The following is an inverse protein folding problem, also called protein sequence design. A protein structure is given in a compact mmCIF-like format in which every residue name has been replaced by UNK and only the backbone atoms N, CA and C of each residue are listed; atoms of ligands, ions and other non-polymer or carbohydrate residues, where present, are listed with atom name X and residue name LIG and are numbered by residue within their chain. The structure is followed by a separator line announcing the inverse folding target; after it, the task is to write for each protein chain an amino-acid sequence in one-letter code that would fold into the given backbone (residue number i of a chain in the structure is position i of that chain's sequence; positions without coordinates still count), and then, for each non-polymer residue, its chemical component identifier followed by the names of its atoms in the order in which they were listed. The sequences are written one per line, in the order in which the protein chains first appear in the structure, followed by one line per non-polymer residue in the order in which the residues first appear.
data_IF_556964713395
#
_entry.id   IF_556964713395
#
_cell.length_a   1.000
_cell.length_b   1.000
_cell.length_c   1.000
_cell.angle_alpha   90.00
_cell.angle_beta   90.00
_cell.angle_gamma   90.00
#
_symmetry.space_group_name_H-M   'P 1'
#
loop_
_entity.id
_entity.type
_entity.pdbx_description
1 polymer ?
#
# COMPACT_ATOMS: atom_id res chain seq x y z
N UNK A 1 -8.56 -9.80 8.64
CA UNK A 1 -9.35 -10.19 9.43
C UNK A 1 -8.63 -10.94 10.37
N UNK A 2 -7.88 -11.94 9.34
CA UNK A 2 -7.00 -13.20 9.97
C UNK A 2 -5.66 -13.21 10.47
N UNK A 3 -4.92 -12.27 10.12
CA UNK A 3 -3.57 -12.31 10.67
C UNK A 3 -3.37 -11.42 11.68
N UNK A 4 -4.57 -10.43 11.96
CA UNK A 4 -4.64 -9.49 13.17
C UNK A 4 -4.39 -7.95 12.86
N UNK A 5 -4.42 -7.32 13.50
CA UNK A 5 -4.02 -5.59 13.56
C UNK A 5 -2.64 -5.17 13.73
N UNK A 6 -1.60 -4.64 13.34
CA UNK A 6 -0.42 -4.11 14.10
C UNK A 6 -1.05 -3.38 14.74
N UNK A 7 0.30 -3.25 15.54
CA UNK A 7 0.29 -2.50 16.99
C UNK A 7 -0.71 -1.31 16.98
N UNK A 8 -1.30 -0.52 17.57
CA UNK A 8 -2.08 0.63 17.83
C UNK A 8 -0.88 1.69 18.10
N UNK A 9 -0.33 1.80 18.70
CA UNK A 9 1.07 2.39 19.35
C UNK A 9 1.84 3.10 18.07
N UNK A 10 2.26 2.51 16.89
CA UNK A 10 2.54 2.29 15.54
C UNK A 10 1.77 3.38 14.68
N UNK A 11 0.56 2.55 14.43
CA UNK A 11 -0.84 3.24 14.13
C UNK A 11 -0.61 4.91 13.16
N UNK A 12 -0.35 5.37 15.03
CA UNK A 12 -0.59 6.63 15.19
C UNK A 12 0.39 7.55 14.21
N UNK A 13 1.69 7.35 13.86
CA UNK A 13 2.67 7.83 13.38
C UNK A 13 2.83 6.87 11.49
N UNK A 14 1.79 5.83 10.99
CA UNK A 14 1.76 5.87 9.61
C UNK A 14 1.73 7.22 8.42
N UNK A 15 2.77 7.42 8.34
CA UNK A 15 2.27 8.24 6.98
C UNK A 15 2.87 7.96 5.98
N UNK A 16 2.60 8.17 4.93
CA UNK A 16 3.12 7.58 3.29
C UNK A 16 5.07 7.13 3.92
N UNK A 17 5.52 6.40 3.45
CA UNK A 17 6.51 6.32 3.40
C UNK A 17 8.02 7.22 2.80
N UNK A 18 7.46 7.11 1.45
CA UNK A 18 8.22 8.05 0.70
C UNK A 18 6.83 8.39 -0.79
N UNK A 19 6.11 9.25 -0.87
CA UNK A 19 4.88 9.70 -2.05
C UNK A 19 5.96 9.72 -3.38
N UNK A 20 7.29 9.90 -3.50
CA UNK A 20 7.39 10.02 -4.83
C UNK A 20 7.71 8.37 -5.26
N UNK A 21 8.38 7.86 -4.46
CA UNK A 21 7.65 6.06 -5.00
C UNK A 21 6.69 5.85 -5.27
N UNK A 22 5.81 6.58 -4.17
CA UNK A 22 4.30 5.75 -4.66
C UNK A 22 3.67 6.73 -5.85
N UNK A 23 4.23 7.68 -6.47
CA UNK A 23 3.86 8.58 -7.44
C UNK A 23 4.71 7.92 -8.69
N UNK A 24 6.13 6.99 -8.70
CA UNK A 24 6.20 6.22 -9.62
C UNK A 24 5.45 4.84 -9.91
N UNK A 25 5.52 4.20 -9.06
CA UNK A 25 4.17 3.09 -8.66
C UNK A 25 3.29 3.13 -9.69
N UNK A 26 2.21 4.23 -9.59
CA UNK A 26 1.04 5.08 -10.01
C UNK A 26 1.88 5.04 -11.13
N UNK A 27 2.83 5.63 -12.04
CA UNK A 27 3.22 5.80 -13.20
C UNK A 27 3.32 4.12 -14.15
N UNK A 28 3.97 3.90 -13.34
CA UNK A 28 3.64 2.26 -14.00
C UNK A 28 2.95 1.66 -14.16
N UNK A 29 1.95 1.84 -13.05
CA UNK A 29 0.78 1.09 -12.97
C UNK A 29 -0.30 1.62 -14.06
N UNK A 30 -0.21 2.76 -14.16
CA UNK A 30 -1.12 3.24 -15.40
C UNK A 30 -0.52 2.70 -16.82
N UNK A 31 0.69 3.42 -17.18
CA UNK A 31 1.49 2.84 -18.48
C UNK A 31 1.12 1.37 -18.54
N UNK A 32 1.17 0.58 -17.69
CA UNK A 32 1.35 -1.07 -17.80
C UNK A 32 -0.40 -1.14 -17.61
N UNK A 33 -1.68 -0.20 -17.78
CA UNK A 33 -2.73 -0.82 -17.33
C UNK A 33 -3.60 0.21 -18.67
N UNK A 34 -2.91 0.73 -19.33
CA UNK A 34 -3.00 0.23 -21.05
C UNK A 34 -2.87 -0.56 -21.71
N UNK A 35 -2.10 -1.66 -21.65
CA UNK A 35 -1.71 -3.14 -22.08
C UNK A 35 -2.82 -3.98 -21.25
N UNK A 36 -2.89 -4.03 -20.13
CA UNK A 36 -3.71 -5.10 -19.11
C UNK A 36 -5.26 -4.46 -19.96
N UNK A 37 -5.85 -3.50 -19.67
CA UNK A 37 -7.27 -3.10 -20.74
C UNK A 37 -7.15 -3.32 -22.02
N UNK A 38 -6.48 -2.42 -22.70
CA UNK A 38 -6.16 -2.70 -23.84
C UNK A 38 -6.11 -3.79 -24.87
N UNK A 39 -5.09 -5.16 -24.02
CA UNK A 39 -4.94 -6.15 -24.36
C UNK A 39 -5.64 -7.30 -24.37
N UNK A 40 -6.93 -7.03 -23.26
CA UNK A 40 -7.92 -7.43 -23.07
C UNK A 40 -9.13 -7.95 -24.14
N UNK A 41 -8.78 -7.00 -25.47
CA UNK A 41 -9.75 -6.42 -26.42
C UNK A 41 -8.98 -7.69 -27.13
N UNK A 42 -8.18 -8.57 -27.18
CA UNK A 42 -7.42 -9.66 -27.51
C UNK A 42 -7.39 -9.65 -29.54
N UNK A 43 -6.78 -8.43 -29.97
CA UNK A 43 -6.40 -7.78 -31.00
C UNK A 43 -6.01 -6.34 -31.47
N UNK A 44 -5.33 -5.96 -32.54
CA UNK A 44 -5.46 -4.72 -32.42
C UNK A 44 -6.05 -3.86 -33.24
N UNK A 45 -7.54 -3.58 -32.59
CA UNK A 45 -8.93 -3.42 -33.27
C UNK A 45 -9.39 -1.82 -32.65
N UNK A 46 -10.67 -1.23 -32.88
CA UNK A 46 -11.24 -0.26 -31.91
C UNK A 46 -11.70 -0.18 -30.97
N UNK A 47 -12.32 -1.43 -30.58
CA UNK A 47 -12.26 -1.93 -28.83
C UNK A 47 -11.16 -1.78 -27.86
N UNK A 48 -9.91 -2.18 -28.56
CA UNK A 48 -8.91 -1.59 -27.69
C UNK A 48 -8.65 -0.81 -27.69
N UNK A 49 -8.44 0.42 -29.14
CA UNK A 49 -8.22 1.80 -28.54
C UNK A 49 -9.51 2.72 -27.50
N UNK A 50 -10.71 2.29 -27.59
CA UNK A 50 -11.53 2.39 -26.67
C UNK A 50 -11.62 1.97 -25.53
N UNK A 51 -10.87 0.74 -24.86
CA UNK A 51 -10.43 0.03 -23.68
C UNK A 51 -9.58 1.19 -23.19
N UNK A 52 -8.36 1.22 -23.76
CA UNK A 52 -7.23 2.91 -23.59
C UNK A 52 -7.56 3.60 -23.09
N UNK A 53 -9.14 4.30 -23.79
CA UNK A 53 -9.77 5.23 -24.23
C UNK A 53 -10.18 6.00 -22.44
N UNK A 54 -11.25 4.87 -22.34
CA UNK A 54 -12.35 4.67 -21.38
C UNK A 54 -10.99 4.64 -19.66
N UNK A 55 -9.93 3.81 -20.03
CA UNK A 55 -9.05 3.57 -18.55
C UNK A 55 -8.68 4.89 -18.01
N UNK A 56 -8.09 5.75 -18.88
CA UNK A 56 -7.22 6.70 -19.33
C UNK A 56 -8.54 7.97 -18.72
N UNK A 57 -10.12 8.01 -19.26
CA UNK A 57 -10.63 8.85 -18.90
C UNK A 57 -11.45 8.66 -17.06
N UNK A 58 -11.25 7.39 -17.29
CA UNK A 58 -11.75 7.10 -15.45
C UNK A 58 -10.92 7.00 -14.69
N UNK A 59 -9.88 6.86 -14.86
CA UNK A 59 -8.73 7.22 -13.89
C UNK A 59 -8.66 8.73 -13.83
N UNK A 60 -8.47 9.73 -14.23
CA UNK A 60 -8.74 10.88 -14.35
C UNK A 60 -9.32 11.68 -13.44
N UNK A 61 -10.94 11.24 -13.63
CA UNK A 61 -11.84 11.69 -13.10
C UNK A 61 -12.39 11.11 -11.76
N UNK A 62 -11.50 9.86 -11.42
CA UNK A 62 -11.83 9.25 -10.11
C UNK A 62 -10.39 9.80 -9.41
N UNK A 63 -9.06 10.38 -9.69
CA UNK A 63 -8.28 11.09 -9.44
C UNK A 63 -8.62 12.44 -9.27
N UNK A 64 -9.60 13.22 -10.00
CA UNK A 64 -10.00 14.73 -9.52
C UNK A 64 -10.90 14.56 -8.41
N UNK A 65 -11.98 13.79 -8.82
CA UNK A 65 -13.05 13.35 -7.38
C UNK A 65 -12.56 13.14 -6.45
N UNK A 66 -11.69 12.42 -5.95
CA UNK A 66 -10.98 11.66 -4.34
C UNK A 66 -10.18 12.75 -4.27
N UNK A 67 -9.31 13.83 -5.04
CA UNK A 67 -8.74 15.33 -4.48
C UNK A 67 -9.61 16.01 -4.01
N UNK A 68 -11.07 16.16 -4.68
CA UNK A 68 -11.61 17.30 -4.36
C UNK A 68 -11.94 17.08 -2.88
N UNK A 69 -12.72 15.53 -2.91
CA UNK A 69 -12.86 15.23 -1.58
C UNK A 69 -12.13 15.16 -0.28
N UNK A 70 -11.05 14.78 -0.57
CA UNK A 70 -9.63 15.74 0.25
C UNK A 70 -9.58 16.69 0.83
N UNK A 71 -9.36 17.54 -0.55
CA UNK A 71 -9.41 19.03 -0.39
C UNK A 71 -10.32 19.73 0.33
N UNK A 72 -11.90 18.93 0.05
CA UNK A 72 -13.34 19.83 0.85
C UNK A 72 -12.57 19.46 3.12
N UNK A 73 -12.21 18.81 3.05
CA UNK A 73 -11.93 18.39 4.28
C UNK A 73 -9.93 18.76 4.93
N UNK A 74 -9.31 18.54 4.48
CA UNK A 74 -7.94 19.03 4.42
C UNK A 74 -7.38 20.51 4.15
N UNK A 75 -8.21 21.27 3.18
CA UNK A 75 -7.49 22.27 2.55
C UNK A 75 -6.50 21.99 1.75
N UNK A 76 -6.00 21.22 1.11
CA UNK A 76 -4.94 21.41 0.94
C UNK A 76 -4.86 19.68 -0.46
N UNK A 77 -4.15 20.53 -1.32
CA UNK A 77 -4.02 18.90 -2.63
C UNK A 77 -3.39 17.74 -2.18
N UNK A 78 -3.64 16.78 -2.20
CA UNK A 78 -2.78 15.25 -1.84
C UNK A 78 -2.48 14.40 -3.10
N UNK A 79 -1.12 14.39 -2.78
CA UNK A 79 -0.54 13.73 -3.53
C UNK A 79 -0.84 12.01 -3.75
N UNK A 80 -0.89 11.98 -2.69
CA UNK A 80 -1.47 10.65 -2.17
C UNK A 80 -2.64 10.63 -3.10
N UNK A 81 -3.59 10.90 -2.67
CA UNK A 81 -5.20 11.06 -3.01
C UNK A 81 -4.93 11.26 -4.19
N UNK A 82 -4.57 11.88 -5.22
CA UNK A 82 -4.27 11.97 -6.08
C UNK A 82 -3.93 10.50 -7.26
N UNK A 83 -3.09 9.70 -6.20
CA UNK A 83 -2.90 8.23 -6.66
C UNK A 83 -3.43 7.26 -6.20
N UNK A 84 -4.40 7.31 -5.19
CA UNK A 84 -5.57 6.46 -5.03
C UNK A 84 -6.38 6.15 -5.81
N UNK A 85 -7.07 7.78 -6.06
CA UNK A 85 -8.32 8.01 -7.07
C UNK A 85 -7.55 7.51 -8.38
N UNK A 86 -6.66 7.70 -8.84
CA UNK A 86 -5.86 7.14 -10.03
C UNK A 86 -6.41 5.84 -10.39
N UNK A 87 -5.52 4.86 -9.43
CA UNK A 87 -5.17 3.74 -9.32
C UNK A 87 -7.15 2.90 -9.36
N UNK A 88 -8.08 3.31 -8.03
CA UNK A 88 -9.35 2.95 -8.05
C UNK A 88 -10.15 2.84 -9.26
N UNK A 89 -9.82 4.42 -9.95
CA UNK A 89 -10.10 4.54 -11.26
C UNK A 89 -9.99 3.61 -12.49
N UNK A 90 -8.50 3.38 -12.51
CA UNK A 90 -8.51 2.08 -13.31
C UNK A 90 -8.81 0.44 -13.11
N UNK A 91 -8.56 0.41 -11.83
CA UNK A 91 -9.79 -0.50 -11.24
C UNK A 91 -10.92 -0.88 -11.60
N UNK A 92 -11.61 0.25 -11.79
CA UNK A 92 -12.94 0.60 -12.11
C UNK A 92 -13.17 0.15 -13.57
N UNK A 93 -12.66 1.01 -14.33
CA UNK A 93 -12.42 0.54 -15.70
C UNK A 93 -12.16 -0.75 -16.28
N UNK A 94 -11.70 -1.54 -15.17
CA UNK A 94 -10.56 -3.02 -15.77
C UNK A 94 -11.91 -3.56 -16.10
N UNK A 95 -13.29 -4.19 -15.37
CA UNK A 95 -14.28 -4.55 -16.12
C UNK A 95 -15.48 -3.91 -17.27
N UNK A 96 -15.36 -2.77 -17.41
CA UNK A 96 -16.36 -2.00 -18.31
C UNK A 96 -15.33 -1.28 -19.30
N UNK A 97 -14.19 -0.90 -19.44
CA UNK A 97 -13.55 0.04 -20.08
C UNK A 97 -13.74 -0.56 -22.01
N UNK A 98 -13.42 -2.18 -22.00
CA UNK A 98 -14.09 -2.33 -23.43
C UNK A 98 -15.45 -2.21 -23.59
N UNK A 99 -16.18 -2.10 -22.78
CA UNK A 99 -18.04 -2.37 -23.09
C UNK A 99 -18.87 -1.04 -22.80
N UNK A 100 -18.62 -0.07 -22.47
CA UNK A 100 -19.26 1.27 -22.08
C UNK A 100 -18.45 2.31 -23.05
N UNK A 101 -19.27 3.29 -22.94
CA UNK A 101 -19.32 4.64 -23.75
C UNK A 101 -18.39 5.56 -23.26
N UNK A 102 -17.28 6.16 -23.95
CA UNK A 102 -17.18 7.47 -23.16
C UNK A 102 -17.40 7.92 -22.05
N UNK A 103 -18.62 8.37 -22.57
CA UNK A 103 -19.35 9.31 -21.61
C UNK A 103 -19.66 8.71 -19.97
N UNK A 104 -19.63 7.21 -20.54
CA UNK A 104 -20.22 7.02 -19.24
C UNK A 104 -18.72 6.28 -18.43
N UNK A 105 -17.47 6.65 -18.87
CA UNK A 105 -16.16 5.89 -18.12
C UNK A 105 -16.37 7.21 -17.25
N UNK A 106 -16.87 8.78 -17.79
CA UNK A 106 -16.54 9.63 -16.80
C UNK A 106 -17.30 9.60 -15.47
N UNK A 107 -18.55 8.93 -16.07
CA UNK A 107 -19.54 8.87 -14.46
C UNK A 107 -19.12 8.01 -13.93
N UNK A 108 -18.54 6.77 -14.25
CA UNK A 108 -17.71 5.62 -13.69
C UNK A 108 -16.70 6.45 -12.31
N UNK A 109 -15.76 6.97 -13.46
CA UNK A 109 -14.76 7.74 -12.65
C UNK A 109 -14.99 8.32 -11.56
N UNK A 110 -15.74 9.47 -11.48
CA UNK A 110 -16.68 10.10 -10.40
C UNK A 110 -16.96 9.25 -8.98
N UNK A 111 -17.93 8.52 -9.85
CA UNK A 111 -18.71 7.29 -9.14
C UNK A 111 -17.89 6.94 -7.87
N UNK A 112 -16.47 6.04 -8.69
CA UNK A 112 -15.89 5.42 -7.93
C UNK A 112 -15.20 5.97 -7.33
N UNK A 113 -14.48 7.30 -7.68
CA UNK A 113 -13.63 8.74 -6.72
C UNK A 113 -13.72 8.80 -5.42
N UNK A 114 -15.59 8.89 -5.20
CA UNK A 114 -16.60 9.41 -4.47
C UNK A 114 -16.78 8.09 -3.14
N UNK A 115 -16.87 6.67 -3.98
CA UNK A 115 -17.38 5.42 -3.41
C UNK A 115 -16.10 4.96 -2.65
N UNK A 116 -14.92 4.92 -3.39
CA UNK A 116 -13.53 4.10 -3.28
C UNK A 116 -12.74 5.38 -2.13
N UNK A 117 -12.78 6.51 -1.92
CA UNK A 117 -12.43 7.74 -0.81
C UNK A 117 -13.65 7.64 0.28
N UNK A 118 -14.87 6.91 0.29
CA UNK A 118 -15.57 6.70 1.27
C UNK A 118 -14.69 5.15 2.30
N UNK A 119 -14.82 4.33 1.25
CA UNK A 119 -14.61 3.17 1.41
C UNK A 119 -13.46 2.86 2.49
N UNK A 120 -12.33 3.79 2.31
CA UNK A 120 -10.98 4.14 3.32
C UNK A 120 -11.51 4.17 4.17
N UNK A 121 -12.95 4.71 5.16
CA UNK A 121 -13.06 4.21 6.23
C UNK A 121 -14.19 3.20 6.62
N UNK A 122 -14.24 2.38 6.09
CA UNK A 122 -14.85 1.26 6.59
C UNK A 122 -13.64 0.32 7.43
N UNK A 123 -12.98 0.85 6.94
CA UNK A 123 -11.60 -0.03 7.83
C UNK A 123 -11.62 -0.19 9.17
N UNK A 124 -12.02 1.34 10.24
CA UNK A 124 -12.40 1.91 11.08
C UNK A 124 -13.74 1.38 12.13
N UNK A 125 -14.48 1.38 11.24
CA UNK A 125 -15.77 0.57 11.44
C UNK A 125 -16.03 -0.73 11.97
N UNK A 126 -15.10 -1.44 11.00
CA UNK A 126 -15.24 -3.27 11.07
C UNK A 126 -13.95 -3.24 12.00
N UNK A 127 -13.05 -2.76 12.19
CA UNK A 127 -11.81 -2.41 12.80
C UNK A 127 -10.86 -3.92 12.20
N UNK A 128 -10.62 -3.76 11.15
CA UNK A 128 -9.87 -4.09 10.13
C UNK A 128 -8.43 -3.28 10.05
N UNK A 129 -7.17 -3.85 10.40
CA UNK A 129 -5.96 -2.88 9.63
C UNK A 129 -5.76 -3.51 8.10
N UNK A 130 -6.12 -2.79 7.27
CA UNK A 130 -6.15 -2.71 5.42
C UNK A 130 -5.07 -1.82 5.28
N UNK A 131 -3.73 -1.71 5.82
CA UNK A 131 -2.55 -1.16 5.16
C UNK A 131 -2.49 -0.07 4.36
N UNK A 132 -2.66 -0.75 3.07
CA UNK A 132 -2.76 -0.11 1.74
C UNK A 132 -4.31 0.37 0.97
N UNK A 133 -5.26 0.30 1.90
CA UNK A 133 -6.46 0.60 1.44
C UNK A 133 -6.46 -0.31 0.26
N UNK A 134 -6.48 -1.35 -0.02
CA UNK A 134 -6.45 -2.42 -1.37
C UNK A 134 -8.20 -2.79 -1.15
N UNK A 135 -8.66 -3.33 0.03
CA UNK A 135 -10.26 -3.39 -0.25
C UNK A 135 -10.92 -2.13 -0.74
N UNK A 136 -10.93 -1.22 -0.36
CA UNK A 136 -11.16 0.35 -0.34
C UNK A 136 -10.52 -0.07 -2.33
N UNK A 137 -9.24 0.46 -2.80
CA UNK A 137 -9.07 0.99 -4.32
C UNK A 137 -9.59 -0.10 -5.15
N UNK A 138 -9.26 -1.59 -4.60
CA UNK A 138 -9.58 -2.64 -5.66
C UNK A 138 -10.56 -3.66 -5.20
N UNK A 139 -11.22 -3.46 -4.45
CA UNK A 139 -12.57 -4.62 -3.38
C UNK A 139 -13.50 -3.82 -4.04
N UNK A 140 -14.06 -2.87 -3.61
CA UNK A 140 -14.90 -2.25 -3.43
C UNK A 140 -14.87 -0.69 -5.24
N UNK A 141 -13.88 -0.70 -5.91
CA UNK A 141 -13.52 -0.23 -6.51
C UNK A 141 -14.02 -1.30 -8.54
N UNK A 142 -13.44 -1.87 -8.00
CA UNK A 142 -13.69 -3.41 -8.99
C UNK A 142 -15.14 -3.81 -8.84
N UNK A 143 -15.75 -3.97 -7.56
CA UNK A 143 -17.53 -4.14 -7.69
C UNK A 143 -18.49 -3.21 -8.39
N UNK A 144 -17.80 -1.38 -8.60
CA UNK A 144 -18.89 -0.06 -8.63
C UNK A 144 -18.26 -0.28 -10.96
N UNK A 145 -17.22 -1.08 -10.83
CA UNK A 145 -16.96 -1.38 -12.27
C UNK A 145 -17.86 -2.08 -12.70
N UNK A 146 -17.90 -3.70 -12.26
CA UNK A 146 -18.39 -4.45 -12.33
C UNK A 146 -19.90 -4.36 -12.92
N UNK A 147 -20.72 -3.24 -11.67
CA UNK A 147 -21.89 -3.17 -11.87
C UNK A 147 -22.36 -1.80 -12.99
N UNK A 148 -20.97 -1.08 -13.15
CA UNK A 148 -21.21 -0.28 -14.73
C UNK A 148 -21.56 -0.73 -15.77
N UNK A 149 -20.68 -2.02 -16.24
CA UNK A 149 -20.66 -2.66 -17.23
C UNK A 149 -21.79 -3.11 -17.23
N UNK A 150 -22.63 -3.62 -16.14
CA UNK A 150 -24.06 -4.42 -16.15
C UNK A 150 -25.26 -3.50 -16.61
N UNK A 151 -24.84 -2.22 -16.18
CA UNK A 151 -25.82 -1.22 -16.71
C UNK A 151 -25.51 0.00 -17.77
N UNK A 152 -24.02 0.17 -18.24
CA UNK A 152 -24.18 0.88 -19.56
C UNK A 152 -23.15 0.38 -20.33
N UNK A 153 -22.69 -1.00 -20.48
CA UNK A 153 -22.75 -1.86 -21.40
C UNK A 153 -23.35 -1.77 -22.67
N UNK A 154 -22.66 -1.62 -24.01
CA UNK A 154 -22.96 -1.53 -24.72
C UNK A 154 -22.98 -2.53 -26.29
N UNK A 155 -23.46 -2.78 -27.04
CA UNK A 155 -23.38 -3.85 -27.74
C UNK A 155 -22.55 -3.02 -28.97
N UNK A 156 -22.92 -1.90 -29.33
CA UNK A 156 -21.98 -1.39 -30.41
C UNK A 156 -20.60 -1.35 -30.14
N UNK A 157 -20.24 -0.72 -28.77
CA UNK A 157 -18.96 -0.74 -28.54
C UNK A 157 -18.23 -2.58 -28.19
N UNK A 158 -18.91 -2.99 -27.79
CA UNK A 158 -18.53 -4.54 -27.90
C UNK A 158 -18.36 -4.95 -29.20
N UNK A 159 -18.56 -4.69 -29.94
CA UNK A 159 -18.86 -5.32 -31.48
C UNK A 159 -17.83 -4.43 -31.97
N UNK A 160 -17.18 -3.16 -31.69
CA UNK A 160 -16.03 -2.56 -32.21
C UNK A 160 -14.57 -3.76 -32.51
N UNK A 161 -14.74 -5.12 -32.06
CA UNK A 161 -13.61 -6.06 -32.47
C UNK A 161 -13.65 -6.91 -33.89
N UNK A 162 -14.67 -6.54 -34.31
CA UNK A 162 -15.42 -6.83 -35.59
C UNK A 162 -15.87 -8.32 -35.89
N UNK A 163 -15.60 -9.07 -34.04
CA UNK A 163 -16.18 -10.64 -33.86
C UNK A 163 -17.22 -10.57 -32.86
N UNK A 164 -17.06 -9.97 -31.94
CA UNK A 164 -18.71 -9.99 -30.88
C UNK A 164 -19.51 -9.47 -31.14
N UNK A 165 -20.14 -9.28 -32.85
CA UNK A 165 -21.22 -8.92 -32.90
C UNK A 165 -22.91 -9.20 -32.46
N UNK A 166 -23.23 -8.39 -31.87
CA UNK A 166 -24.77 -8.83 -31.74
C UNK A 166 -24.90 -9.28 -30.04
N UNK A 167 -23.68 -9.14 -29.58
CA UNK A 167 -23.40 -9.53 -28.07
C UNK A 167 -24.70 -8.75 -27.42
N UNK A 168 -25.29 -9.19 -26.38
CA UNK A 168 -26.07 -8.43 -25.66
C UNK A 168 -25.12 -7.44 -24.82
N UNK A 169 -25.77 -5.63 -24.77
CA UNK A 169 -24.69 -5.24 -23.83
C UNK A 169 -25.66 -5.29 -22.14
N UNK A 170 -25.64 -4.10 -21.98
CA UNK A 170 -25.80 -3.90 -20.63
C UNK A 170 -27.48 -3.32 -20.35
N UNK A 171 -28.19 -3.26 -19.51
CA UNK A 171 -29.62 -2.62 -18.80
C UNK A 171 -29.94 -1.59 -20.18
N UNK A 172 -29.15 -0.82 -20.11
CA UNK A 172 -29.48 0.91 -20.97
C UNK A 172 -30.13 0.51 -22.43
N UNK A 173 -28.96 -0.55 -23.16
CA UNK A 173 -28.84 -1.08 -24.32
C UNK A 173 -30.04 -2.45 -24.46
N UNK A 174 -31.31 -2.61 -23.59
CA UNK A 174 -32.19 -3.52 -23.79
C UNK A 174 -31.82 -4.75 -23.31
N UNK A 175 -31.16 -4.94 -22.29
CA UNK A 175 -30.70 -6.20 -21.92
C UNK A 175 -30.76 -5.85 -20.28
N UNK A 176 -31.63 -5.74 -19.12
CA UNK A 176 -32.24 -5.61 -18.34
C UNK A 176 -31.10 -6.94 -17.20
N UNK A 177 -31.51 -7.79 -17.99
CA UNK A 177 -30.94 -9.02 -17.71
C UNK A 177 -29.12 -9.12 -17.03
N UNK A 178 -28.50 -8.37 -17.61
CA UNK A 178 -26.91 -8.00 -17.41
C UNK A 178 -26.90 -7.68 -15.90
N UNK A 179 -27.38 -6.63 -15.48
CA UNK A 179 -27.38 -6.01 -13.99
C UNK A 179 -27.45 -7.39 -12.73
N UNK A 180 -28.29 -8.33 -12.62
CA UNK A 180 -28.58 -9.77 -11.65
C UNK A 180 -27.43 -10.24 -12.13
N UNK A 181 -26.66 -10.39 -13.12
CA UNK A 181 -25.73 -11.34 -13.80
C UNK A 181 -24.54 -10.36 -13.10
N UNK A 182 -24.00 -9.80 -12.91
CA UNK A 182 -23.12 -9.11 -12.79
C UNK A 182 -22.94 -8.82 -11.01
N UNK A 183 -24.39 -8.86 -10.56
CA UNK A 183 -24.52 -8.80 -8.67
C UNK A 183 -24.00 -10.36 -8.54
N UNK A 184 -24.67 -11.08 -9.05
CA UNK A 184 -24.33 -12.63 -9.00
C UNK A 184 -22.76 -13.16 -9.27
N UNK A 185 -21.94 -12.09 -10.20
CA UNK A 185 -20.90 -12.56 -10.81
C UNK A 185 -20.06 -11.81 -9.18
N UNK A 186 -20.09 -10.82 -9.31
CA UNK A 186 -19.68 -9.42 -7.57
C UNK A 186 -19.71 -10.82 -6.45
N UNK A 187 -20.93 -11.20 -6.16
CA UNK A 187 -21.22 -12.01 -4.89
C UNK A 187 -20.53 -13.36 -4.97
N UNK A 188 -20.57 -14.15 -6.30
CA UNK A 188 -19.97 -15.28 -6.03
C UNK A 188 -17.94 -15.42 -6.07
N UNK A 189 -17.60 -13.85 -6.91
CA UNK A 189 -15.73 -13.79 -6.76
C UNK A 189 -15.64 -13.51 -5.15
N UNK A 190 -16.33 -11.99 -4.71
CA UNK A 190 -16.08 -11.74 -3.10
C UNK A 190 -16.28 -13.27 -2.17
N UNK A 191 -17.40 -13.76 -2.49
CA UNK A 191 -17.73 -14.98 -1.72
C UNK A 191 -16.40 -16.38 -1.72
N UNK A 192 -16.08 -16.31 -2.92
CA UNK A 192 -14.82 -17.66 -2.93
C UNK A 192 -13.44 -16.90 -2.47
N UNK A 193 -13.58 -15.72 -3.61
CA UNK A 193 -12.24 -14.91 -2.93
C UNK A 193 -11.80 -15.00 -1.05
N UNK A 194 -12.69 -14.37 -0.47
CA UNK A 194 -12.74 -14.56 1.16
C UNK A 194 -12.87 -15.34 1.88
N UNK A 195 -13.42 -16.69 1.30
CA UNK A 195 -13.71 -18.27 2.06
C UNK A 195 -12.46 -18.77 1.98
N UNK A 196 -11.93 -18.51 0.10
CA UNK A 196 -10.75 -19.37 0.48
C UNK A 196 -9.46 -18.81 0.42
N UNK A 197 -8.78 -17.73 0.60
CA UNK A 197 -7.93 -16.63 1.30
C UNK A 197 -8.07 -16.87 2.58
N UNK A 198 -9.29 -16.81 3.08
CA UNK A 198 -9.24 -17.19 4.68
C UNK A 198 -8.94 -18.18 5.30
N UNK A 199 -9.21 -19.18 4.38
CA UNK A 199 -8.92 -21.01 4.60
C UNK A 199 -7.31 -21.20 4.60
N UNK A 200 -6.95 -20.35 3.52
CA UNK A 200 -5.59 -21.00 3.22
C UNK A 200 -4.26 -20.08 4.44
N UNK A 201 -4.83 -18.98 4.28
CA UNK A 201 -4.51 -18.32 5.32
C UNK A 201 -4.13 -18.78 7.06
N UNK A 202 -5.88 -19.10 7.37
CA UNK A 202 -5.76 -19.86 8.43
C UNK A 202 -4.82 -21.18 8.52
N UNK A 203 -4.91 -22.00 7.66
CA UNK A 203 -4.00 -23.49 7.28
C UNK A 203 -2.46 -22.93 7.28
N UNK A 204 -2.46 -22.11 6.44
CA UNK A 204 -0.93 -21.67 6.33
C UNK A 204 0.00 -21.18 8.14
N UNK A 205 -0.93 -20.54 8.77
CA UNK A 205 -0.67 -20.26 10.31
C UNK A 205 0.00 -21.07 10.96
N UNK A 206 -1.18 -22.65 10.72
CA UNK A 206 -1.25 -23.50 11.49
C UNK A 206 0.19 -24.31 11.79
N UNK A 207 0.95 -23.90 10.27
CA UNK A 207 2.39 -25.03 9.52
C UNK A 207 3.35 -24.28 10.67
N UNK A 208 4.18 -24.93 11.43
CA UNK A 208 5.53 -24.28 12.10
C UNK A 208 6.15 -23.60 11.02
N UNK A 209 7.08 -22.63 11.04
CA UNK A 209 7.92 -22.08 9.93
C UNK A 209 7.29 -21.40 9.03
N UNK A 210 6.01 -20.87 8.84
CA UNK A 210 5.28 -20.55 7.45
C UNK A 210 4.07 -19.16 8.16
N UNK A 211 4.70 -19.00 9.34
CA UNK A 211 3.84 -17.83 9.69
C UNK A 211 3.44 -16.37 9.10
N UNK A 212 2.78 -16.23 8.41
CA UNK A 212 2.15 -15.16 7.99
C UNK A 212 2.70 -13.53 8.52
N UNK A 213 2.77 -14.11 10.31
CA UNK A 213 2.76 -12.47 10.65
C UNK A 213 3.96 -12.47 11.44
N UNK A 214 5.02 -11.62 11.59
CA UNK A 214 5.80 -11.29 11.78
C UNK A 214 6.16 -11.06 13.72
N UNK A 215 7.01 -11.40 14.60
CA UNK A 215 6.67 -11.84 16.21
C UNK A 215 6.22 -9.75 16.23
N UNK A 216 6.31 -9.26 17.12
CA UNK A 216 5.50 -8.33 17.73
C UNK A 216 7.44 -7.26 18.11
N UNK A 217 8.37 -8.78 18.47
CA UNK A 217 10.00 -7.74 18.48
C UNK A 217 10.29 -7.92 17.06
N UNK A 218 10.13 -8.30 15.90
CA UNK A 218 10.57 -8.03 14.62
C UNK A 218 9.49 -7.04 13.98
N UNK A 219 8.41 -6.64 14.29
CA UNK A 219 7.40 -5.60 14.16
C UNK A 219 8.16 -4.42 14.84
N UNK A 220 8.57 -4.61 15.73
CA UNK A 220 9.48 -2.75 16.21
C UNK A 220 10.85 -2.92 15.82
N UNK A 221 11.10 -4.14 15.89
CA UNK A 221 12.78 -3.70 14.74
C UNK A 221 12.37 -3.02 13.43
N UNK A 222 11.51 -3.77 12.56
CA UNK A 222 11.20 -3.50 11.54
C UNK A 222 11.85 -4.49 10.60
N UNK A 223 10.87 -4.44 9.45
CA UNK A 223 10.84 -6.25 8.59
C UNK A 223 12.24 -6.03 8.27
N UNK A 224 12.66 -4.85 7.25
CA UNK A 224 13.96 -4.74 7.08
C UNK A 224 15.25 -5.13 7.55
N UNK A 225 15.55 -5.03 8.50
CA UNK A 225 16.39 -5.69 9.61
C UNK A 225 16.49 -6.66 10.23
N UNK A 226 15.29 -7.39 10.48
CA UNK A 226 14.45 -8.71 10.71
C UNK A 226 15.02 -9.85 9.93
N UNK A 227 14.25 -9.23 8.31
CA UNK A 227 13.75 -10.52 7.63
C UNK A 227 15.37 -10.15 6.20
N UNK A 228 15.61 -9.00 5.95
CA UNK A 228 16.85 -8.90 5.27
C UNK A 228 18.02 -8.24 5.87
N UNK A 229 18.45 -7.97 6.90
CA UNK A 229 19.55 -7.60 7.62
C UNK A 229 20.26 -6.49 7.03
N UNK A 230 19.49 -5.72 6.40
CA UNK A 230 19.88 -3.98 5.76
C UNK A 230 18.55 -3.20 6.19
N UNK A 231 19.26 -2.10 5.62
CA UNK A 231 18.22 -0.88 5.59
C UNK A 231 17.72 -0.48 4.24
N UNK A 232 16.62 -0.53 4.11
CA UNK A 232 16.37 -0.01 2.82
C UNK A 232 17.23 2.01 2.58
N UNK A 233 17.31 2.62 3.65
CA UNK A 233 17.91 3.88 3.58
C UNK A 233 18.76 4.00 4.82
N UNK A 234 20.38 4.44 4.78
CA UNK A 234 21.41 4.41 5.60
C UNK A 234 20.82 5.29 6.73
N UNK A 235 20.29 6.52 6.39
CA UNK A 235 20.35 7.94 6.86
C UNK A 235 19.22 7.60 8.18
N UNK A 236 18.35 6.81 7.93
CA UNK A 236 17.30 6.10 8.73
C UNK A 236 17.85 5.94 10.33
N UNK A 237 18.98 5.13 9.77
CA UNK A 237 19.68 4.65 11.19
C UNK A 237 20.41 5.69 12.27
N UNK A 238 20.57 6.60 11.99
CA UNK A 238 21.31 7.55 12.45
C UNK A 238 19.76 8.53 13.46
N UNK A 239 18.41 8.10 12.70
CA UNK A 239 16.85 8.73 13.71
C UNK A 239 16.66 7.80 14.27
N UNK A 240 16.69 6.87 14.61
CA UNK A 240 16.07 5.79 15.52
C UNK A 240 16.04 5.25 16.71
N UNK A 241 17.37 6.03 16.96
CA UNK A 241 17.88 6.41 18.42
C UNK A 241 17.00 7.55 18.91
N UNK A 242 15.60 6.76 19.88
CA UNK A 242 14.42 7.59 20.24
C UNK A 242 14.93 7.89 21.45
N UNK A 243 15.77 7.52 22.18
CA UNK A 243 16.40 7.18 23.38
C UNK A 243 17.46 8.48 23.24
N UNK A 244 17.93 8.37 22.12
CA UNK A 244 19.02 9.81 21.84
C UNK A 244 18.28 11.03 22.05
N UNK A 245 17.49 11.08 21.54
CA UNK A 245 16.47 12.31 21.73
C UNK A 245 15.84 13.00 22.56
N UNK A 246 15.60 11.94 23.06
CA UNK A 246 14.17 12.52 24.68
C UNK A 246 15.23 12.26 25.60
N UNK A 247 15.45 13.10 26.49
CA UNK A 247 16.46 13.38 27.59
C UNK A 247 15.39 12.71 28.45
N UNK A 248 15.66 12.06 29.37
CA UNK A 248 15.40 10.94 30.55
C UNK A 248 14.61 11.90 31.58
N UNK A 249 13.30 12.51 31.88
CA UNK A 249 12.92 13.00 32.83
C UNK A 249 13.71 13.34 34.07
N UNK A 250 14.58 14.33 34.40
CA UNK A 250 15.50 14.26 35.17
C UNK A 250 17.06 14.45 35.00
N UNK A 251 17.08 14.59 33.96
CA UNK A 251 18.37 15.42 33.65
C UNK A 251 18.50 16.97 34.02
N UNK A 252 19.56 17.89 34.23
CA UNK A 252 19.53 18.74 33.98
C UNK A 252 20.54 19.13 32.56
N UNK A 253 19.78 19.88 31.54
CA UNK A 253 20.27 20.51 30.44
C UNK A 253 21.66 20.99 30.90
N UNK A 254 22.73 20.41 30.40
CA UNK A 254 24.31 20.95 30.27
C UNK A 254 25.10 20.47 29.00
N UNK A 255 25.23 21.53 28.44
CA UNK A 255 25.78 21.20 27.08
C UNK A 255 25.39 20.36 25.60
N UNK A 256 25.58 21.38 24.53
CA UNK A 256 25.36 21.13 23.71
C UNK A 256 26.09 19.64 23.34
N UNK A 257 24.94 18.17 23.12
CA UNK A 257 25.43 17.24 22.86
C UNK A 257 26.10 17.24 21.35
N UNK A 258 27.42 17.82 20.55
CA UNK A 258 28.21 17.37 19.96
C UNK A 258 28.76 15.81 19.57
N UNK A 259 27.85 15.32 19.41
CA UNK A 259 28.24 13.83 18.37
C UNK A 259 29.76 13.77 17.56
N UNK A 260 30.59 13.41 18.12
CA UNK A 260 32.01 13.81 17.35
C UNK A 260 31.81 13.37 15.86
N UNK A 261 32.12 14.13 14.69
CA UNK A 261 31.89 13.62 13.32
C UNK A 261 31.98 12.08 12.98
N UNK A 262 33.31 11.62 13.60
CA UNK A 262 33.38 9.75 12.82
C UNK A 262 32.04 8.89 14.07
N UNK A 263 31.34 9.15 14.74
CA UNK A 263 30.49 8.18 15.02
C UNK A 263 29.17 8.79 14.80
N UNK A 264 28.72 9.69 13.46
CA UNK A 264 27.66 10.00 12.89
C UNK A 264 27.30 8.68 11.53
N UNK A 265 28.51 7.67 11.74
CA UNK A 265 27.78 6.98 10.30
C UNK A 265 28.08 5.50 10.77
N UNK A 266 26.97 4.32 10.65
CA UNK A 266 26.84 2.74 11.41
C UNK A 266 28.30 2.27 10.79
N UNK A 267 29.55 2.28 10.18
CA UNK A 267 30.53 1.65 10.12
C UNK A 267 31.80 2.49 10.43
N UNK A 268 32.63 1.83 11.22
CA UNK A 268 33.88 2.32 11.90
C UNK A 268 34.74 1.97 11.19
N UNK A 269 34.59 1.70 9.75
CA UNK A 269 36.10 1.90 8.36
C UNK A 269 35.25 2.93 8.12
N UNK A 270 34.50 3.63 7.43
CA UNK A 270 33.94 4.36 6.81
C UNK A 270 34.60 5.75 7.59
N UNK A 271 34.32 6.12 8.76
CA UNK A 271 34.74 6.75 9.71
C UNK A 271 36.13 6.74 10.00
N UNK A 272 36.55 5.90 9.62
CA UNK A 272 38.54 6.22 9.74
C UNK A 272 38.90 6.35 8.53
N UNK A 273 38.47 5.81 7.63
CA UNK A 273 39.09 6.38 6.05
C UNK A 273 38.49 8.34 5.74
N UNK A 274 37.23 9.07 6.67
CA UNK A 274 36.82 10.15 6.70
C UNK A 274 38.13 11.13 7.31
N UNK A 275 38.46 10.30 8.16
CA UNK A 275 39.58 11.00 8.53
C UNK A 275 41.15 11.03 8.49
N UNK A 276 41.16 10.25 7.19
CA UNK A 276 42.51 9.89 6.55
C UNK A 276 43.57 9.24 6.94
N UNK A 277 42.23 7.95 7.85
CA UNK A 277 43.24 7.08 8.38
C UNK A 277 43.07 5.83 7.42
N UNK A 278 43.96 4.97 7.35
CA UNK A 278 44.13 3.38 6.28
C UNK A 278 43.26 2.50 7.11
N UNK A 279 42.29 1.90 7.20
CA UNK A 279 41.78 0.96 7.44
C UNK A 279 42.85 -0.29 7.86
N UNK A 280 42.95 -0.76 9.58
CA UNK A 280 44.01 -1.62 9.34
C UNK A 280 43.73 -3.27 9.03
N UNK A 281 44.62 -3.68 8.43
CA UNK A 281 44.81 -4.49 7.68
C UNK A 281 44.91 -5.97 8.88
N UNK A 282 44.56 -5.67 10.34
CA UNK A 282 44.82 -7.11 11.08
C UNK A 282 43.31 -7.83 11.39
N UNK A 283 43.78 -8.71 9.93
CA UNK A 283 42.42 -9.82 10.31
C UNK A 283 42.98 -10.88 11.29
N UNK A 284 42.63 -10.43 12.47
CA UNK A 284 42.09 -11.95 13.14
C UNK A 284 40.60 -12.38 13.13
N UNK A 285 40.32 -13.30 12.35
CA UNK A 285 39.54 -14.45 11.89
C UNK A 285 39.10 -15.00 13.77
N UNK A 286 38.29 -14.20 14.31
CA UNK A 286 37.62 -15.03 14.84
C UNK A 286 36.00 -14.46 14.75
N UNK A 287 35.46 -15.08 14.23
CA UNK A 287 33.78 -15.05 13.79
C UNK A 287 33.43 -15.48 15.17
N UNK A 288 33.72 -14.61 16.66
CA UNK A 288 32.55 -14.70 17.77
C UNK A 288 31.31 -13.80 17.44
N UNK A 289 30.42 -14.61 17.59
CA UNK A 289 28.96 -13.68 17.74
C UNK A 289 28.91 -12.69 18.86
N UNK A 290 29.13 -11.37 18.39
CA UNK A 290 29.30 -10.68 19.53
C UNK A 290 27.58 -10.16 19.30
N UNK A 291 27.03 -10.52 20.05
CA UNK A 291 26.59 -10.45 21.55
C UNK A 291 26.46 -8.47 21.74
N UNK A 292 25.04 -8.40 21.17
CA UNK A 292 24.53 -7.32 21.68
C UNK A 292 24.92 -6.46 22.89
N UNK A 293 25.36 -5.39 22.68
CA UNK A 293 26.02 -4.65 23.74
C UNK A 293 25.02 -4.41 25.29
N UNK A 294 25.61 -4.76 26.05
CA UNK A 294 25.02 -5.62 27.43
C UNK A 294 25.26 -3.90 27.99
N UNK A 295 24.70 -2.76 27.68
CA UNK A 295 24.71 -1.84 28.29
C UNK A 295 23.35 -1.35 29.60
N UNK A 296 23.05 -2.76 29.06
CA UNK A 296 20.93 -2.74 29.73
C UNK A 296 21.39 -3.37 31.35
N UNK A 297 22.50 -3.98 31.71
CA UNK A 297 22.61 -4.81 33.11
C UNK A 297 23.58 -4.49 34.15
N UNK A 298 23.58 -2.93 33.91
CA UNK A 298 24.55 -2.76 35.13
C UNK A 298 23.61 -1.39 36.09
N UNK A 299 22.28 -1.31 35.66
CA UNK A 299 21.74 -0.26 36.27
C UNK A 299 20.22 -1.14 37.15
N UNK A 300 20.44 -2.34 37.25
CA UNK A 300 19.84 -3.31 38.03
C UNK A 300 20.10 -3.24 39.84
N UNK A 301 21.65 -3.44 39.84
CA UNK A 301 22.23 -3.51 41.08
C UNK A 301 22.52 -2.13 42.13
N UNK A 302 22.17 -0.63 41.76
CA UNK A 302 22.18 0.07 42.48
C UNK A 302 21.02 0.62 43.39
N UNK A 303 19.79 -0.03 42.66
CA UNK A 303 18.63 0.63 43.20
C UNK A 303 18.23 -0.62 44.65
N UNK A 304 19.00 -1.55 44.89
CA UNK A 304 18.17 -2.77 45.94
C UNK A 304 19.11 -2.58 47.50
N UNK A 305 20.28 -1.30 47.04
CA UNK A 305 21.00 -0.85 48.59
C UNK A 305 20.57 0.49 49.51
N UNK A 306 19.67 1.08 48.91
CA UNK A 306 19.31 2.17 49.36
C UNK A 306 18.09 2.24 49.83
N UNK A 307 17.35 1.17 50.27
CA UNK A 307 15.87 0.91 50.47
C UNK A 307 16.42 -0.08 51.98
N UNK A 308 17.53 -0.13 52.81
CA UNK A 308 17.28 -0.91 53.31
C UNK A 308 18.10 -0.49 54.38
N UNK A 309 18.14 1.33 55.01
CA UNK A 309 18.26 1.76 56.19
C UNK A 309 17.61 2.76 56.83
#
# INVERSE_FOLDING_TARGET
MILGRRQEKMMLNFRPHNVSLITLGTVFLWFGWLGFNGGSAFGANLRAVMACWNSNLTAMFAAMTWVLLDWRLARKWSMVGWCSGVISGLVAATPASGYIPPWASVVLGITTGIVANFATKIKFWIKIDDSLDVFAEHGIAGMVGLFFNGIFGADYIIGLDGVNNGVAGGAITGTPAAIYKQIAYIVACTAYSFVVSALLAFVIDKIPGLKLRATEEAELLGMDDDQLGEFAYDYVEVRRDYLAWTPAKGQPVDGEHSVPQGERHGILQHSQMLEGKTPSEDSGHEHTGIAGDRHAVAMGAEHEKQVQT
#
